data_IF_877515718428
#
_entry.id   IF_877515718428
#
_cell.length_a   1.000
_cell.length_b   1.000
_cell.length_c   1.000
_cell.angle_alpha   90.00
_cell.angle_beta   90.00
_cell.angle_gamma   90.00
#
_symmetry.space_group_name_H-M   'P 1'
#
loop_
_entity.id
_entity.type
_entity.pdbx_description
1 polymer ?
#
# COMPACT_ATOMS: atom_id res chain seq x y z
N UNK A 1 -15.44 -16.90 10.17
CA UNK A 1 -15.37 -16.03 9.85
C UNK A 1 -14.56 -15.84 8.66
N UNK A 2 -14.60 -14.85 7.46
CA UNK A 2 -13.79 -14.64 6.90
C UNK A 2 -12.74 -13.25 7.40
N UNK A 3 -11.71 -13.85 6.73
CA UNK A 3 -10.66 -12.25 6.97
C UNK A 3 -10.81 -11.49 5.42
N UNK A 4 -10.84 -10.28 5.58
CA UNK A 4 -11.62 -9.44 4.79
C UNK A 4 -10.09 -9.08 3.94
N UNK A 5 -9.88 -8.98 2.76
CA UNK A 5 -8.74 -8.86 1.56
C UNK A 5 -8.56 -6.90 2.08
N UNK A 6 -7.59 -6.59 2.28
CA UNK A 6 -6.95 -5.27 2.41
C UNK A 6 -6.16 -5.12 0.62
N UNK A 7 -6.19 -3.98 0.08
CA UNK A 7 -5.67 -3.39 -1.30
C UNK A 7 -5.16 -2.51 -0.74
N UNK A 8 -3.75 -2.61 -0.35
CA UNK A 8 -2.99 -1.17 -0.13
C UNK A 8 -1.93 -0.55 -0.99
N UNK A 9 -2.21 0.47 -1.19
CA UNK A 9 -1.72 1.50 -2.86
C UNK A 9 -0.57 2.26 -2.23
N UNK A 10 0.18 2.18 -2.88
CA UNK A 10 1.33 2.73 -2.52
C UNK A 10 1.79 3.61 -4.29
N UNK A 11 1.25 5.08 -4.49
CA UNK A 11 1.74 5.71 -5.23
C UNK A 11 3.45 5.83 -5.58
N UNK A 12 3.94 6.14 -6.38
CA UNK A 12 5.65 5.70 -6.19
C UNK A 12 6.14 6.90 -7.35
N UNK A 13 6.80 7.70 -7.13
CA UNK A 13 7.73 8.70 -8.52
C UNK A 13 8.98 9.03 -7.70
N UNK A 14 9.43 8.47 -8.41
CA UNK A 14 11.69 8.06 -7.93
C UNK A 14 11.65 8.22 -6.95
N UNK A 15 11.36 7.14 -6.02
CA UNK A 15 11.07 7.08 -4.67
C UNK A 15 12.26 5.98 -4.40
N UNK A 16 13.37 5.95 -5.47
CA UNK A 16 14.57 4.66 -5.13
C UNK A 16 14.97 4.34 -3.68
N UNK A 17 15.57 5.26 -3.07
CA UNK A 17 16.51 6.13 -1.90
C UNK A 17 15.11 5.03 -0.35
N UNK A 18 14.18 5.15 -0.46
CA UNK A 18 13.18 4.80 0.22
C UNK A 18 12.14 3.86 -0.07
N UNK A 19 11.76 3.33 -1.03
CA UNK A 19 10.80 2.43 -1.25
C UNK A 19 11.31 1.19 -0.36
N UNK A 20 11.94 0.53 -0.77
CA UNK A 20 12.39 -0.64 -0.09
C UNK A 20 12.31 -0.80 1.14
N UNK A 21 12.31 0.22 2.12
CA UNK A 21 11.69 0.52 3.23
C UNK A 21 10.39 0.23 3.84
N UNK A 22 9.56 1.01 2.80
CA UNK A 22 8.07 1.08 2.48
C UNK A 22 7.75 -0.15 2.54
N UNK A 23 7.96 -1.52 1.12
CA UNK A 23 7.97 -2.43 0.73
C UNK A 23 7.79 -3.31 1.71
N UNK A 24 8.80 -3.21 2.67
CA UNK A 24 9.21 -4.17 4.03
C UNK A 24 8.44 -4.22 5.20
N UNK A 25 8.36 -2.96 5.23
CA UNK A 25 6.88 -2.74 6.20
C UNK A 25 5.21 -3.36 6.10
N UNK A 26 5.36 -3.73 4.51
CA UNK A 26 4.15 -4.52 4.77
C UNK A 26 4.12 -5.69 4.24
N UNK A 27 4.96 -6.19 3.83
CA UNK A 27 5.31 -7.77 3.67
C UNK A 27 5.47 -8.22 5.27
N UNK A 28 5.77 -7.41 6.34
CA UNK A 28 6.21 -7.64 7.71
C UNK A 28 4.82 -7.54 8.36
N UNK A 29 3.47 -7.16 7.88
CA UNK A 29 2.21 -7.22 8.54
C UNK A 29 1.86 -8.04 9.13
N UNK A 30 1.48 -8.47 9.97
CA UNK A 30 0.91 -9.51 10.93
C UNK A 30 -0.51 -9.94 10.49
N UNK A 31 -1.40 -9.19 9.61
CA UNK A 31 -2.45 -9.21 8.38
C UNK A 31 -1.86 -9.35 7.62
N UNK A 32 -2.36 -10.97 7.25
CA UNK A 32 -1.62 -11.59 5.97
C UNK A 32 -2.15 -11.04 4.65
N UNK A 33 -3.74 -11.48 4.54
CA UNK A 33 -4.43 -11.35 3.72
C UNK A 33 -4.74 -10.16 2.90
N UNK A 34 -3.77 -9.38 2.35
CA UNK A 34 -3.64 -8.19 1.30
C UNK A 34 -3.22 -8.15 0.21
N UNK A 35 -3.45 -7.47 -0.90
CA UNK A 35 -2.41 -7.40 -2.26
C UNK A 35 -1.86 -5.82 -1.71
N UNK A 36 -0.64 -6.19 -2.23
CA UNK A 36 -0.37 -4.60 -2.44
C UNK A 36 0.18 -4.16 -3.82
N UNK A 37 -0.54 -3.31 -4.13
CA UNK A 37 -0.34 -2.37 -5.72
C UNK A 37 0.68 -1.21 -5.66
N UNK A 38 1.73 -1.66 -6.14
CA UNK A 38 2.50 0.18 -6.64
C UNK A 38 2.53 0.24 -7.59
N UNK A 39 2.22 1.83 -7.94
CA UNK A 39 1.58 2.61 -8.56
C UNK A 39 2.92 3.20 -8.98
N UNK A 40 3.19 2.68 -10.48
CA UNK A 40 4.45 3.37 -10.90
C UNK A 40 4.01 4.58 -11.65
N UNK A 41 4.13 6.20 -11.15
CA UNK A 41 3.65 7.29 -11.52
C UNK A 41 4.71 7.25 -12.51
N UNK A 42 5.56 7.09 -13.32
CA UNK A 42 5.91 7.55 -14.47
C UNK A 42 7.54 7.50 -14.15
N UNK A 43 8.33 6.59 -12.89
CA UNK A 43 9.36 6.61 -12.76
C UNK A 43 10.12 6.39 -13.51
N UNK A 44 11.79 7.03 -13.41
CA UNK A 44 13.01 6.98 -14.42
C UNK A 44 13.91 5.98 -13.84
N UNK A 45 14.33 6.57 -12.47
CA UNK A 45 15.11 5.86 -11.50
C UNK A 45 15.19 4.72 -11.38
N UNK A 46 15.85 3.97 -9.65
CA UNK A 46 15.91 2.51 -9.76
C UNK A 46 14.52 1.89 -9.12
N UNK A 47 13.39 2.77 -8.85
CA UNK A 47 12.62 2.16 -8.22
C UNK A 47 11.41 1.04 -8.42
N UNK A 48 11.33 0.91 -10.11
CA UNK A 48 10.82 -0.15 -10.73
C UNK A 48 11.58 -1.46 -10.64
N UNK A 49 12.94 -1.17 -10.56
CA UNK A 49 13.56 -2.06 -10.19
C UNK A 49 13.87 -2.50 -8.62
N UNK A 50 13.77 -1.93 -8.05
CA UNK A 50 13.69 -2.45 -6.67
C UNK A 50 12.29 -3.07 -6.22
N UNK A 51 11.57 -3.26 -7.07
CA UNK A 51 10.34 -3.53 -6.82
C UNK A 51 9.91 -4.88 -7.54
N UNK A 52 10.51 -4.91 -8.46
CA UNK A 52 10.49 -6.13 -9.05
C UNK A 52 11.49 -7.53 -8.17
N UNK A 53 12.30 -7.03 -7.46
CA UNK A 53 12.84 -7.88 -6.86
C UNK A 53 11.74 -8.60 -5.61
N UNK A 54 10.85 -7.86 -4.90
CA UNK A 54 10.04 -8.08 -3.99
C UNK A 54 9.05 -9.01 -4.76
N UNK A 55 8.84 -8.25 -5.61
CA UNK A 55 7.30 -9.14 -6.54
C UNK A 55 8.09 -10.84 -7.20
N UNK A 56 9.12 -10.80 -7.18
CA UNK A 56 9.41 -12.17 -7.61
C UNK A 56 9.50 -13.15 -6.03
N UNK A 57 10.00 -12.31 -5.07
CA UNK A 57 9.49 -13.29 -3.78
C UNK A 57 8.42 -12.85 -2.78
N UNK A 58 7.17 -12.52 -3.46
CA UNK A 58 5.71 -12.04 -2.93
C UNK A 58 4.78 -12.06 -3.68
N UNK A 59 3.43 -13.36 -4.06
CA UNK A 59 2.68 -12.84 -5.07
C UNK A 59 1.85 -12.28 -4.57
N UNK A 60 2.07 -11.22 -3.35
CA UNK A 60 0.85 -11.00 -3.24
C UNK A 60 1.06 -9.10 -3.67
N UNK A 61 2.16 -9.06 -4.13
CA UNK A 61 2.30 -7.71 -4.64
C UNK A 61 2.52 -7.50 -6.10
N UNK A 62 1.90 -6.43 -6.61
CA UNK A 62 1.74 -5.99 -8.09
C UNK A 62 2.52 -4.70 -8.36
N UNK A 63 3.27 -4.84 -9.65
CA UNK A 63 3.66 -3.74 -10.33
C UNK A 63 2.59 -2.99 -11.43
N UNK A 64 1.92 -1.83 -10.99
CA UNK A 64 1.15 -1.28 -12.06
C UNK A 64 2.01 0.10 -12.77
N UNK A 65 1.93 0.33 -14.10
CA UNK A 65 2.78 1.13 -14.43
C UNK A 65 1.84 2.41 -15.33
N UNK A 66 1.84 3.42 -15.41
CA UNK A 66 1.16 4.98 -15.65
C UNK A 66 2.26 5.69 -16.20
N UNK A 67 1.38 6.60 -17.12
CA UNK A 67 2.57 7.58 -17.59
C UNK A 67 2.13 8.55 -16.39
N UNK A 68 3.17 9.57 -15.83
CA UNK A 68 3.27 10.75 -14.66
C UNK A 68 2.35 11.48 -15.00
N UNK A 69 1.16 11.74 -14.00
CA UNK A 69 -0.04 12.46 -14.02
C UNK A 69 0.38 12.83 -12.16
N UNK A 70 0.72 12.66 -11.73
CA UNK A 70 0.43 12.88 -9.61
C UNK A 70 0.41 11.93 -9.03
N UNK A 71 0.37 11.89 -7.83
CA UNK A 71 0.32 11.04 -6.62
C UNK A 71 -1.69 10.87 -6.68
N UNK A 72 -2.57 12.02 -7.09
CA UNK A 72 -4.20 11.61 -7.24
C UNK A 72 -4.14 10.59 -7.90
N UNK A 73 -3.92 11.02 -9.17
CA UNK A 73 -3.97 10.19 -10.56
C UNK A 73 -3.29 8.47 -10.42
N UNK A 74 -2.48 8.66 -9.46
CA UNK A 74 -1.79 6.88 -8.93
C UNK A 74 -2.79 6.75 -8.32
N UNK A 75 -3.24 7.36 -6.98
CA UNK A 75 -3.95 6.97 -6.45
C UNK A 75 -5.60 6.18 -6.94
N UNK A 76 -6.23 6.89 -7.78
CA UNK A 76 -7.52 6.61 -8.48
C UNK A 76 -7.02 5.57 -9.40
N UNK A 77 -5.66 5.82 -9.81
CA UNK A 77 -5.95 4.25 -10.55
C UNK A 77 -5.84 2.94 -9.37
N UNK A 78 -4.87 2.74 -8.33
CA UNK A 78 -5.02 1.97 -7.40
C UNK A 78 -6.36 1.80 -6.90
N UNK A 79 -7.13 2.27 -7.08
CA UNK A 79 -8.75 2.17 -6.69
C UNK A 79 -9.24 1.89 -7.44
N UNK A 80 -8.89 1.56 -8.93
CA UNK A 80 -9.80 0.84 -10.25
C UNK A 80 -9.07 -0.35 -9.72
N UNK A 81 -8.24 -0.17 -9.79
CA UNK A 81 -7.66 -2.51 -9.87
C UNK A 81 -7.30 -2.77 -8.35
N UNK A 82 -7.91 -2.36 -7.69
CA UNK A 82 -7.91 -2.88 -6.29
C UNK A 82 -8.68 -3.62 -6.10
N UNK A 83 -8.81 -4.96 -5.64
CA UNK A 83 -9.52 -6.02 -5.41
C UNK A 83 -10.31 -6.37 -3.86
N UNK A 84 -9.86 -5.70 -2.86
CA UNK A 84 -10.17 -5.74 -1.84
C UNK A 84 -11.43 -5.58 -1.25
N UNK A 85 -12.01 -5.87 -0.27
CA UNK A 85 -12.69 -5.18 0.54
C UNK A 85 -12.68 -3.89 1.11
N UNK A 86 -11.75 -3.76 1.30
CA UNK A 86 -10.99 -2.72 2.22
C UNK A 86 -10.13 -1.94 1.35
N UNK A 87 -9.83 -0.42 1.09
CA UNK A 87 -8.51 0.15 1.10
C UNK A 87 -7.48 0.61 1.93
N UNK A 88 -6.30 1.15 1.50
CA UNK A 88 -5.64 1.41 2.60
C UNK A 88 -4.46 2.22 1.57
N UNK A 89 -4.14 3.33 1.92
CA UNK A 89 -2.99 4.15 1.14
C UNK A 89 -1.78 4.41 2.44
N UNK A 90 -0.88 4.06 1.37
CA UNK A 90 1.20 4.09 2.32
C UNK A 90 1.21 4.94 1.25
N UNK A 91 2.04 5.91 2.00
CA UNK A 91 3.04 7.02 0.94
C UNK A 91 4.31 6.23 0.86
N UNK A 92 5.03 6.17 -0.26
CA UNK A 92 6.28 5.70 -0.55
C UNK A 92 7.39 5.57 0.08
N UNK A 93 7.49 6.73 1.05
CA UNK A 93 8.32 7.42 2.01
C UNK A 93 8.30 7.31 3.17
N UNK A 94 7.38 6.68 3.44
CA UNK A 94 6.82 5.89 5.13
C UNK A 94 6.92 4.42 5.29
N UNK A 95 6.69 4.19 6.40
CA UNK A 95 6.93 2.36 6.79
C UNK A 95 6.09 2.40 7.78
N UNK A 96 5.66 1.35 8.12
CA UNK A 96 4.56 0.93 8.79
C UNK A 96 4.54 -0.02 10.07
N UNK A 97 3.96 -0.08 10.97
CA UNK A 97 4.29 -0.68 12.36
C UNK A 97 3.80 -2.10 12.03
N UNK A 98 4.50 -3.71 12.28
CA UNK A 98 3.73 -4.57 12.14
C UNK A 98 2.35 -5.06 12.41
N UNK A 99 1.49 -3.90 13.29
CA UNK A 99 0.37 -4.34 13.51
C UNK A 99 -0.69 -3.46 12.83
N UNK A 100 -0.34 -2.54 11.73
CA UNK A 100 -0.94 -1.26 11.29
C UNK A 100 -2.19 -1.64 10.54
N UNK A 101 -2.36 -2.52 9.35
CA UNK A 101 -3.16 -3.20 9.32
C UNK A 101 -3.85 -4.03 9.84
N UNK A 102 -4.08 -4.85 10.71
CA UNK A 102 -4.76 -5.45 11.30
C UNK A 102 -5.18 -4.49 12.59
N UNK A 103 -4.98 -3.20 13.15
CA UNK A 103 -5.97 -2.08 13.59
C UNK A 103 -6.60 -1.75 12.83
N UNK A 104 -6.22 -1.57 11.59
CA UNK A 104 -7.29 -0.79 10.43
C UNK A 104 -8.36 -1.28 10.26
N UNK A 105 -7.92 -2.62 9.54
CA UNK A 105 -9.41 -4.19 9.65
C UNK A 105 -10.31 -3.96 11.01
N UNK A 106 -9.76 -3.67 12.25
CA UNK A 106 -10.20 -3.97 13.22
C UNK A 106 -11.48 -2.84 13.80
N UNK A 107 -10.91 -1.50 13.36
CA UNK A 107 -11.34 -0.39 13.54
C UNK A 107 -12.22 -0.35 12.36
N UNK A 108 -12.36 -0.70 11.17
CA UNK A 108 -13.65 -0.60 10.17
C UNK A 108 -14.25 -1.84 10.24
N UNK A 109 -14.56 -2.55 10.96
CA UNK A 109 -15.30 -3.35 11.41
C UNK A 109 -15.94 -3.56 12.87
N UNK A 110 -15.68 -2.42 13.46
CA UNK A 110 -16.38 -2.16 14.26
C UNK A 110 -17.61 -1.12 14.24
N UNK A 111 -17.98 -0.56 13.07
CA UNK A 111 -18.68 -0.02 12.37
C UNK A 111 -19.41 -0.21 11.34
N UNK A 112 -20.50 0.78 10.94
CA UNK A 112 -21.30 -0.01 9.48
C UNK A 112 -20.58 0.42 8.49
N UNK A 113 -20.96 -0.46 6.97
CA UNK A 113 -19.88 -0.51 6.44
C UNK A 113 -20.04 0.94 5.66
N UNK A 114 -21.10 1.84 6.17
CA UNK A 114 -21.43 3.00 5.53
C UNK A 114 -20.87 4.14 6.05
N UNK A 115 -19.75 3.87 6.92
CA UNK A 115 -19.26 4.84 7.54
C UNK A 115 -17.66 4.99 6.87
N UNK A 116 -17.25 6.27 6.77
CA UNK A 116 -15.95 6.22 6.47
C UNK A 116 -14.98 6.80 7.65
N UNK A 117 -13.95 6.05 7.75
CA UNK A 117 -13.50 6.43 8.91
C UNK A 117 -11.66 6.96 8.68
N UNK A 118 -11.88 7.87 9.09
CA UNK A 118 -10.32 8.42 9.35
C UNK A 118 -10.03 8.04 10.33
N UNK A 119 -8.23 7.47 10.23
CA UNK A 119 -7.67 7.48 11.44
C UNK A 119 -6.27 8.00 11.32
N UNK A 120 -5.81 8.60 11.89
CA UNK A 120 -4.46 9.02 12.38
C UNK A 120 -2.94 8.29 12.90
N UNK A 121 -2.99 7.62 11.93
CA UNK A 121 -2.19 6.35 12.50
C UNK A 121 -0.80 6.83 12.63
N UNK A 122 0.16 6.78 13.59
CA UNK A 122 1.35 6.99 13.54
C UNK A 122 2.46 6.17 13.12
N UNK A 123 2.32 6.53 12.02
CA UNK A 123 3.28 5.89 10.72
C UNK A 123 4.96 6.18 11.49
N UNK A 124 5.73 4.53 11.56
CA UNK A 124 6.84 4.63 11.91
C UNK A 124 7.83 5.54 10.99
N UNK A 125 8.38 5.86 11.48
CA UNK A 125 9.48 6.89 10.43
C UNK A 125 8.97 8.73 9.90
N UNK A 126 7.84 8.82 10.65
CA UNK A 126 6.97 10.05 10.56
C UNK A 126 7.72 11.00 11.84
N UNK A 127 7.85 11.92 11.54
CA UNK A 127 7.75 12.71 13.05
C UNK A 127 6.69 13.90 12.95
#
# INVERSE_FOLDING_TARGET
MKTPLVSIIIPMYNVENCIATCVQSVIKQSYTNFELLLIDDGCIDRTCDICREFIENDKRIYLIRKQNGGVSSARNLGLKKANGNYVCFIDSDDYVSSDYVKKLVQDVEKVSSETLIFHNYNLVGQD
#
